data_IF_380818347019
#
_entry.id   IF_380818347019
#
_cell.length_a   1.000
_cell.length_b   1.000
_cell.length_c   1.000
_cell.angle_alpha   90.00
_cell.angle_beta   90.00
_cell.angle_gamma   90.00
#
_symmetry.space_group_name_H-M   'P 1'
#
loop_
_entity.id
_entity.type
_entity.pdbx_description
1 polymer ?
#
# COMPACT_ATOMS: atom_id res chain seq x y z
N UNK A 1 4.53 -12.47 -25.90
CA UNK A 1 4.94 -12.60 -27.23
C UNK A 1 4.33 -13.75 -28.18
N UNK A 2 3.29 -13.76 -29.15
CA UNK A 2 2.37 -14.56 -29.16
C UNK A 2 3.20 -15.15 -30.34
N UNK A 3 2.74 -16.99 -30.19
CA UNK A 3 3.84 -17.53 -31.13
C UNK A 3 2.60 -18.73 -31.47
N UNK A 4 2.55 -18.36 -32.85
CA UNK A 4 1.81 -19.02 -33.62
C UNK A 4 2.32 -20.34 -34.84
N UNK A 5 1.82 -21.43 -34.53
CA UNK A 5 2.27 -22.52 -35.36
C UNK A 5 1.19 -22.59 -36.40
N UNK A 6 1.98 -23.06 -37.36
CA UNK A 6 1.00 -23.25 -39.15
C UNK A 6 0.16 -24.47 -38.83
N UNK A 7 -0.01 -25.39 -37.91
CA UNK A 7 -0.51 -26.51 -37.33
C UNK A 7 -1.12 -26.82 -36.70
N UNK A 8 -2.65 -27.43 -36.64
CA UNK A 8 -2.66 -27.69 -34.83
C UNK A 8 -3.68 -27.37 -35.07
N UNK A 9 -4.64 -28.00 -34.04
CA UNK A 9 -5.78 -28.55 -33.32
C UNK A 9 -5.95 -28.13 -31.77
N UNK A 10 -7.18 -28.21 -31.02
CA UNK A 10 -7.24 -27.90 -29.58
C UNK A 10 -6.59 -28.70 -28.78
N UNK A 11 -5.91 -29.08 -28.09
CA UNK A 11 -5.80 -29.68 -26.81
C UNK A 11 -4.21 -30.30 -27.44
N UNK A 12 -3.98 -29.94 -28.04
CA UNK A 12 -2.66 -31.29 -28.30
C UNK A 12 -1.40 -31.00 -28.55
N UNK A 13 -0.89 -30.04 -27.63
CA UNK A 13 0.43 -29.38 -27.07
C UNK A 13 1.51 -30.20 -26.62
N UNK A 14 1.08 -31.05 -25.95
CA UNK A 14 1.71 -32.67 -25.00
C UNK A 14 1.94 -33.71 -26.00
N UNK A 15 1.16 -34.00 -26.93
CA UNK A 15 0.86 -35.00 -28.19
C UNK A 15 2.34 -35.17 -28.66
N UNK A 16 2.39 -36.69 -28.67
CA UNK A 16 3.81 -36.85 -28.97
C UNK A 16 3.61 -36.73 -30.61
N UNK A 17 2.98 -37.00 -31.51
CA UNK A 17 2.37 -36.85 -32.54
C UNK A 17 2.41 -34.99 -33.06
N UNK A 18 2.12 -34.15 -32.18
CA UNK A 18 3.10 -32.73 -32.83
C UNK A 18 4.02 -32.51 -33.11
N UNK A 19 4.09 -32.10 -34.19
CA UNK A 19 5.06 -31.72 -35.47
C UNK A 19 5.91 -30.83 -34.55
N UNK A 20 5.39 -29.71 -33.68
CA UNK A 20 6.38 -28.59 -32.83
C UNK A 20 6.57 -29.09 -31.43
N UNK A 21 6.22 -29.85 -31.22
CA UNK A 21 5.70 -30.24 -29.68
C UNK A 21 7.68 -30.10 -29.15
N UNK A 22 8.77 -30.42 -29.70
CA UNK A 22 9.76 -30.01 -28.86
C UNK A 22 10.12 -28.85 -28.87
N UNK A 23 9.82 -27.77 -29.93
CA UNK A 23 9.77 -26.20 -29.58
C UNK A 23 8.98 -25.71 -29.04
N UNK A 24 7.56 -25.99 -28.70
CA UNK A 24 6.89 -25.38 -28.22
C UNK A 24 6.79 -25.83 -26.51
N UNK A 25 7.69 -27.33 -26.19
CA UNK A 25 8.13 -27.71 -24.86
C UNK A 25 9.32 -26.96 -24.88
N UNK A 26 10.26 -26.34 -25.37
CA UNK A 26 11.67 -25.45 -24.91
C UNK A 26 11.81 -24.26 -24.71
N UNK A 27 10.48 -23.53 -25.33
CA UNK A 27 9.71 -22.57 -25.50
C UNK A 27 8.76 -22.16 -24.04
N UNK A 28 8.35 -23.08 -23.62
CA UNK A 28 7.36 -23.27 -22.44
C UNK A 28 8.75 -23.27 -21.27
N UNK A 29 9.08 -24.08 -21.22
CA UNK A 29 10.49 -24.29 -20.67
C UNK A 29 11.33 -23.22 -20.12
N UNK A 30 11.52 -22.40 -21.26
CA UNK A 30 12.24 -21.59 -21.56
C UNK A 30 11.52 -20.09 -20.70
N UNK A 31 10.19 -19.81 -20.81
CA UNK A 31 9.12 -18.96 -20.25
C UNK A 31 9.05 -19.51 -18.53
N UNK A 32 8.77 -20.69 -18.46
CA UNK A 32 8.75 -20.93 -17.02
C UNK A 32 10.05 -20.40 -16.45
N UNK A 33 11.58 -21.08 -17.03
CA UNK A 33 12.74 -20.37 -16.38
C UNK A 33 12.81 -19.38 -16.17
N UNK A 34 13.10 -18.46 -17.45
CA UNK A 34 13.29 -17.18 -17.09
C UNK A 34 12.06 -16.30 -16.20
N UNK A 35 11.24 -16.92 -15.60
CA UNK A 35 10.24 -16.44 -14.66
C UNK A 35 8.73 -16.15 -15.73
N UNK A 36 7.75 -16.42 -15.31
CA UNK A 36 6.23 -15.46 -15.96
C UNK A 36 7.01 -14.18 -15.56
N UNK A 37 7.19 -13.58 -16.51
CA UNK A 37 7.16 -12.32 -16.23
C UNK A 37 5.98 -11.61 -16.98
N UNK A 38 5.22 -11.56 -15.33
CA UNK A 38 4.16 -10.88 -15.52
C UNK A 38 4.63 -9.33 -16.16
N UNK A 39 3.81 -9.19 -16.79
CA UNK A 39 4.79 -7.94 -17.56
C UNK A 39 4.48 -6.79 -16.39
N UNK A 40 5.69 -6.38 -15.53
CA UNK A 40 6.19 -5.30 -14.04
C UNK A 40 4.77 -4.77 -13.50
N UNK A 41 3.90 -4.65 -14.65
CA UNK A 41 2.85 -3.72 -14.82
C UNK A 41 1.18 -4.44 -14.37
N UNK A 42 1.27 -5.48 -14.23
CA UNK A 42 -0.13 -6.58 -14.59
C UNK A 42 -0.98 -6.31 -13.28
N UNK A 43 -0.15 -5.97 -11.89
CA UNK A 43 -0.78 -5.76 -10.85
C UNK A 43 -1.40 -4.30 -10.41
N UNK A 44 -2.39 -4.49 -10.42
CA UNK A 44 -3.30 -2.77 -10.90
C UNK A 44 -3.09 -1.94 -9.47
N UNK A 45 -2.69 -2.42 -8.71
CA UNK A 45 -1.78 -1.34 -7.72
C UNK A 45 -0.69 -0.84 -8.11
N UNK A 46 0.19 -1.78 -8.42
CA UNK A 46 1.56 -0.68 -8.88
C UNK A 46 1.36 -0.17 -10.74
N UNK A 47 0.79 -0.63 -11.22
CA UNK A 47 0.15 0.25 -12.73
C UNK A 47 -0.76 1.35 -12.05
N UNK A 48 -1.15 1.63 -11.53
CA UNK A 48 -1.93 2.82 -11.26
C UNK A 48 -1.16 3.73 -10.45
N UNK A 49 0.33 3.16 -8.94
CA UNK A 49 0.91 4.01 -8.54
C UNK A 49 2.07 4.15 -9.57
N UNK A 50 2.21 3.78 -10.65
CA UNK A 50 3.23 4.09 -11.41
C UNK A 50 2.61 5.13 -12.09
N UNK A 51 1.57 5.60 -12.48
CA UNK A 51 1.17 6.82 -12.95
C UNK A 51 1.23 7.93 -12.50
N UNK A 52 0.96 7.68 -11.06
CA UNK A 52 1.22 9.30 -10.31
C UNK A 52 2.86 9.37 -10.32
N UNK A 53 3.69 8.93 -10.96
CA UNK A 53 5.51 8.72 -10.95
C UNK A 53 5.37 10.59 -11.68
N UNK A 54 6.49 11.29 -10.69
CA UNK A 54 6.67 13.09 -10.60
C UNK A 54 5.62 13.72 -10.51
N UNK A 55 4.54 13.23 -9.67
CA UNK A 55 3.39 14.15 -9.02
C UNK A 55 3.98 14.55 -7.88
N UNK A 56 4.11 15.54 -7.60
CA UNK A 56 4.54 16.59 -6.36
C UNK A 56 3.86 15.84 -4.89
N UNK A 57 5.22 15.74 -3.99
CA UNK A 57 4.96 15.64 -2.53
C UNK A 57 4.35 17.03 -1.68
N UNK A 58 3.09 16.73 -1.40
CA UNK A 58 2.94 18.32 -0.35
C UNK A 58 1.85 17.29 0.89
N UNK A 59 2.71 18.19 2.04
CA UNK A 59 2.19 17.20 3.26
C UNK A 59 0.87 18.12 3.33
N UNK A 60 -0.01 17.72 4.22
CA UNK A 60 -1.01 18.40 5.37
C UNK A 60 -2.16 18.65 4.01
N UNK A 61 -2.40 17.73 2.70
CA UNK A 61 -3.15 18.55 2.05
C UNK A 61 -4.84 18.66 2.13
N UNK A 62 -5.42 17.12 3.29
CA UNK A 62 -6.34 16.95 3.72
C UNK A 62 -7.51 18.09 4.58
N UNK A 63 -5.93 18.87 5.47
CA UNK A 63 -6.09 19.72 6.51
C UNK A 63 -6.96 21.53 6.03
N UNK A 64 -7.24 21.03 5.10
CA UNK A 64 -6.98 23.02 4.64
C UNK A 64 -8.17 23.39 4.57
N UNK A 65 -9.64 22.52 4.85
CA UNK A 65 -10.58 22.99 4.73
C UNK A 65 -11.25 23.33 6.31
N UNK A 66 -12.22 24.35 6.41
CA UNK A 66 -12.96 24.35 7.88
C UNK A 66 -13.81 23.03 8.45
N UNK A 67 -14.06 22.52 7.29
CA UNK A 67 -15.00 21.01 8.04
C UNK A 67 -14.48 19.72 7.37
N UNK A 68 -14.85 18.81 7.82
CA UNK A 68 -14.02 17.44 7.51
C UNK A 68 -14.88 17.34 6.52
N UNK A 69 -14.45 16.95 5.33
CA UNK A 69 -15.13 16.61 4.06
C UNK A 69 -13.89 14.87 3.40
N UNK A 70 -14.53 14.55 2.60
CA UNK A 70 -13.61 13.94 1.44
C UNK A 70 -13.02 15.04 0.76
N UNK A 71 -11.44 14.96 0.53
CA UNK A 71 -11.02 16.01 -0.19
C UNK A 71 -10.30 15.10 -0.98
N UNK A 72 -9.83 15.36 -2.24
CA UNK A 72 -9.75 14.60 -3.70
C UNK A 72 -8.69 15.28 -4.34
N UNK A 73 -7.47 15.61 -4.36
CA UNK A 73 -6.78 15.96 -5.09
C UNK A 73 -5.55 15.01 -5.92
N UNK A 74 -5.63 15.30 -7.13
CA UNK A 74 -4.36 14.66 -8.15
C UNK A 74 -3.33 15.36 -8.58
N UNK A 75 -3.46 16.68 -8.22
CA UNK A 75 -2.35 17.13 -8.28
C UNK A 75 -0.91 17.19 -7.43
N UNK A 76 -1.35 16.69 -6.31
CA UNK A 76 -0.05 16.66 -5.03
C UNK A 76 -0.73 15.92 -3.87
N UNK A 77 0.29 14.98 -3.59
CA UNK A 77 -0.27 13.59 -2.59
C UNK A 77 1.16 14.03 -1.48
N UNK A 78 0.51 13.49 0.03
CA UNK A 78 2.02 12.54 0.67
C UNK A 78 1.68 11.29 0.77
N UNK A 79 2.94 10.36 1.35
CA UNK A 79 3.42 9.27 1.01
C UNK A 79 1.26 8.49 1.37
N UNK A 80 0.75 8.61 2.12
CA UNK A 80 -0.44 7.66 2.61
C UNK A 80 -1.49 8.46 1.39
N UNK A 81 -1.77 9.45 1.20
CA UNK A 81 -3.25 9.83 0.45
C UNK A 81 -2.16 9.16 -1.26
N UNK A 82 -0.99 9.17 -1.61
CA UNK A 82 -0.51 8.45 -2.65
C UNK A 82 -1.21 7.18 -2.88
N UNK A 83 -1.04 6.30 -1.42
CA UNK A 83 -1.29 4.94 -1.20
C UNK A 83 -3.21 4.83 -1.14
N UNK A 84 -4.01 5.89 -0.56
CA UNK A 84 -5.08 6.15 -0.44
C UNK A 84 -5.87 5.91 -2.18
N UNK A 85 -5.01 6.74 -3.09
CA UNK A 85 -5.76 7.03 -4.29
C UNK A 85 -5.87 5.97 -4.94
N UNK A 86 -3.74 5.11 -5.00
CA UNK A 86 -3.62 4.15 -6.08
C UNK A 86 -4.64 3.13 -5.23
N UNK A 87 -5.01 2.29 -4.41
CA UNK A 87 -5.99 1.55 -3.62
C UNK A 87 -7.12 1.66 -4.15
N UNK A 88 -7.79 2.98 -4.08
CA UNK A 88 -8.78 3.35 -4.28
C UNK A 88 -9.72 3.06 -5.18
N UNK A 89 -8.62 3.54 -6.63
CA UNK A 89 -8.66 2.97 -7.87
C UNK A 89 -8.60 1.95 -8.62
N UNK A 90 -7.61 0.80 -7.48
CA UNK A 90 -7.17 -0.28 -7.83
C UNK A 90 -8.63 -1.00 -7.72
N UNK A 91 -9.58 -1.07 -6.49
CA UNK A 91 -10.67 -1.27 -6.14
C UNK A 91 -11.57 -1.49 -6.94
N UNK A 92 -11.79 -0.25 -7.88
CA UNK A 92 -12.70 -0.08 -9.17
C UNK A 92 -14.06 0.26 -8.68
N UNK A 93 -15.25 0.36 -9.62
CA UNK A 93 -15.98 0.66 -9.08
C UNK A 93 -16.43 2.66 -8.81
N UNK A 94 -16.73 2.89 -7.34
CA UNK A 94 -16.54 4.30 -7.31
C UNK A 94 -15.49 4.70 -6.64
N UNK A 95 -14.24 5.61 -7.42
CA UNK A 95 -13.37 5.69 -6.57
C UNK A 95 -13.78 6.49 -5.06
N UNK A 96 -14.13 7.10 -5.20
CA UNK A 96 -15.36 8.79 -4.07
C UNK A 96 -15.31 7.47 -3.30
N UNK A 97 -16.09 6.73 -3.42
CA UNK A 97 -16.70 5.56 -2.61
C UNK A 97 -15.77 4.63 -1.50
N UNK A 98 -14.48 3.85 -2.61
CA UNK A 98 -13.67 3.46 -1.85
C UNK A 98 -12.58 4.63 -1.12
N UNK A 99 -12.43 5.49 -1.50
CA UNK A 99 -11.76 6.47 -0.90
C UNK A 99 -12.40 6.70 0.15
N UNK A 100 -13.59 7.17 0.35
CA UNK A 100 -14.20 7.39 1.53
C UNK A 100 -13.68 6.32 2.35
N UNK A 101 -14.38 4.79 1.85
CA UNK A 101 -14.46 3.36 3.01
C UNK A 101 -12.87 3.94 3.70
N UNK A 102 -11.58 3.54 2.29
CA UNK A 102 -10.46 3.48 3.14
C UNK A 102 -9.95 4.68 3.95
N UNK A 103 -10.28 5.99 4.41
CA UNK A 103 -9.81 6.98 4.94
C UNK A 103 -10.50 7.14 5.98
N UNK A 104 -11.70 6.90 6.17
CA UNK A 104 -12.48 7.26 7.53
C UNK A 104 -12.93 6.00 8.35
N UNK A 105 -12.87 5.97 9.62
CA UNK A 105 -13.79 5.09 10.09
C UNK A 105 -14.76 4.42 9.95
N UNK A 106 -14.93 3.31 8.87
CA UNK A 106 -16.12 2.62 9.12
C UNK A 106 -16.97 3.01 7.43
N UNK A 107 -16.09 4.45 6.75
CA UNK A 107 -16.13 4.74 5.96
C UNK A 107 -16.97 6.14 6.05
N UNK A 108 -17.09 6.72 7.58
CA UNK A 108 -18.21 7.47 7.84
C UNK A 108 -17.25 8.63 8.20
N UNK A 109 -17.70 10.13 7.58
CA UNK A 109 -17.24 11.54 8.03
C UNK A 109 -18.02 11.59 8.70
N UNK A 110 -17.58 12.54 10.40
CA UNK A 110 -18.15 12.87 11.44
C UNK A 110 -16.84 13.73 12.19
N UNK A 111 -16.94 14.63 11.47
CA UNK A 111 -15.64 15.77 11.92
C UNK A 111 -13.97 14.84 11.74
N UNK A 112 -13.04 15.97 12.30
CA UNK A 112 -11.44 15.25 12.19
C UNK A 112 -11.08 14.46 12.49
N UNK A 113 -11.72 13.69 14.13
CA UNK A 113 -10.81 12.30 14.48
C UNK A 113 -11.98 11.39 13.89
N UNK A 114 -12.69 11.40 12.87
CA UNK A 114 -13.25 10.15 12.50
C UNK A 114 -12.32 9.56 10.99
N UNK A 115 -11.49 10.06 10.51
CA UNK A 115 -10.00 10.07 9.83
C UNK A 115 -9.24 9.21 10.39
N UNK A 116 -9.15 8.08 9.46
CA UNK A 116 -7.69 6.88 10.14
C UNK A 116 -6.55 7.91 9.83
N UNK A 117 -5.78 8.49 11.17
CA UNK A 117 -5.14 8.88 11.58
C UNK A 117 -3.59 8.02 12.10
N UNK A 118 -3.88 6.74 12.57
CA UNK A 118 -3.14 5.90 12.40
C UNK A 118 -2.57 4.85 11.74
N UNK A 119 -1.47 4.46 10.79
CA UNK A 119 -1.94 3.10 9.80
C UNK A 119 -1.84 2.21 10.44
N UNK A 120 -1.74 2.00 11.59
CA UNK A 120 -1.85 0.49 12.35
C UNK A 120 -3.85 0.43 12.34
N UNK A 121 -4.28 1.80 12.70
CA UNK A 121 -6.00 1.66 12.45
C UNK A 121 -6.70 1.69 11.23
N UNK A 122 -5.59 2.37 10.16
CA UNK A 122 -6.19 2.14 8.48
C UNK A 122 -6.12 0.64 8.22
N UNK A 123 -4.71 0.01 8.34
CA UNK A 123 -4.75 -1.21 8.08
C UNK A 123 -5.87 -2.47 8.69
N UNK A 124 -5.74 -2.10 9.92
CA UNK A 124 -7.09 -2.88 10.64
C UNK A 124 -8.57 -2.66 10.04
N UNK A 125 -8.86 -0.85 9.76
CA UNK A 125 -10.36 -0.97 8.90
C UNK A 125 -10.14 -1.82 7.92
N UNK A 126 -8.85 -1.80 7.02
CA UNK A 126 -8.82 -2.06 5.62
C UNK A 126 -9.05 -4.18 5.59
N UNK A 127 -8.69 -4.28 6.59
CA UNK A 127 -8.51 -5.90 6.75
C UNK A 127 -10.11 -6.19 7.52
N UNK A 128 -10.52 -5.56 8.21
CA UNK A 128 -12.27 -5.58 8.62
C UNK A 128 -13.47 -5.52 7.49
N UNK A 129 -12.98 -4.47 6.65
CA UNK A 129 -13.67 -4.29 5.39
C UNK A 129 -13.30 -5.06 4.32
N UNK A 130 -12.29 -6.07 3.94
CA UNK A 130 -12.50 -6.97 3.27
C UNK A 130 -10.91 -6.44 1.98
N UNK A 131 -10.61 -5.46 2.40
CA UNK A 131 -9.69 -4.83 1.14
C UNK A 131 -8.71 -4.92 1.43
N UNK A 132 -8.03 -5.10 2.34
CA UNK A 132 -6.95 -5.42 2.79
C UNK A 132 -6.53 -6.78 3.28
N UNK A 133 -5.12 -7.36 3.34
CA UNK A 133 -4.80 -8.43 3.79
C UNK A 133 -3.36 -8.30 4.92
N UNK A 134 -3.47 -8.44 5.99
CA UNK A 134 -2.25 -8.47 6.83
C UNK A 134 -1.37 -9.59 6.20
N UNK A 135 -0.47 -9.80 5.72
CA UNK A 135 0.55 -10.68 5.36
C UNK A 135 1.49 -10.89 5.99
N UNK A 136 1.90 -9.54 6.73
CA UNK A 136 3.37 -10.03 7.43
C UNK A 136 2.83 -10.75 9.10
N UNK A 137 1.62 -10.52 9.24
CA UNK A 137 0.99 -11.65 10.54
C UNK A 137 1.35 -13.20 10.38
N UNK A 138 0.91 -13.55 8.80
CA UNK A 138 1.58 -15.27 8.55
C UNK A 138 2.82 -15.37 8.27
N UNK A 139 3.58 -14.57 8.32
CA UNK A 139 4.67 -14.54 7.73
C UNK A 139 6.49 -13.92 8.57
N UNK A 140 5.93 -13.39 9.84
CA UNK A 140 6.85 -13.31 10.69
C UNK A 140 6.55 -13.13 12.10
N UNK A 141 7.69 -13.93 12.48
CA UNK A 141 7.25 -13.64 14.49
C UNK A 141 7.70 -12.87 15.67
N UNK A 142 8.23 -11.61 14.56
CA UNK A 142 8.34 -10.77 15.28
C UNK A 142 7.10 -10.03 15.41
N UNK A 143 6.35 -9.25 16.86
CA UNK A 143 5.90 -8.78 17.38
C UNK A 143 5.62 -7.64 17.99
N UNK A 144 4.84 -6.25 18.00
CA UNK A 144 5.23 -5.07 18.70
C UNK A 144 3.67 -5.02 19.27
N UNK A 145 3.72 -4.71 20.71
CA UNK A 145 2.66 -3.93 21.34
C UNK A 145 2.42 -2.52 20.92
N UNK A 146 1.35 -1.67 19.86
CA UNK A 146 1.04 -0.55 19.84
C UNK A 146 0.66 0.13 21.49
N UNK A 147 1.46 1.61 21.19
CA UNK A 147 1.50 2.51 22.35
C UNK A 147 1.15 3.82 21.73
N UNK A 148 -0.03 4.09 21.23
CA UNK A 148 -0.21 5.48 20.49
C UNK A 148 -0.66 6.48 21.35
N UNK A 149 -0.26 7.99 21.07
CA UNK A 149 -0.35 8.79 21.97
C UNK A 149 -0.20 10.08 21.49
N UNK A 150 0.40 10.33 20.13
CA UNK A 150 1.69 11.08 19.53
C UNK A 150 0.70 12.23 19.52
N UNK A 151 -0.60 12.50 18.88
CA UNK A 151 -1.40 13.12 18.34
C UNK A 151 -2.21 13.57 19.52
N UNK A 152 -2.74 12.91 20.29
CA UNK A 152 -3.37 13.43 21.81
C UNK A 152 -2.52 14.26 22.73
N UNK A 153 -1.39 13.73 22.43
CA UNK A 153 0.09 14.27 23.79
C UNK A 153 0.85 15.89 22.82
N UNK A 154 0.58 16.22 21.53
CA UNK A 154 1.08 16.70 20.99
C UNK A 154 -0.18 17.73 19.46
N UNK A 155 -0.80 18.36 19.88
CA UNK A 155 -2.17 19.16 19.52
C UNK A 155 -1.90 19.70 18.76
N UNK A 156 -0.62 20.85 19.09
CA UNK A 156 -0.57 21.89 18.66
C UNK A 156 0.21 21.80 17.32
N UNK A 157 0.57 20.76 16.96
CA UNK A 157 1.46 20.14 15.72
C UNK A 157 0.40 20.08 14.16
N UNK A 158 -1.39 19.56 15.10
CA UNK A 158 -2.24 19.52 14.41
C UNK A 158 -3.17 20.56 14.23
N UNK A 159 -3.46 21.41 13.06
CA UNK A 159 -4.35 22.61 12.93
C UNK A 159 -5.98 22.17 13.66
N UNK A 160 -6.32 20.75 13.23
CA UNK A 160 -7.76 20.72 13.93
C UNK A 160 -7.51 20.14 15.38
N UNK A 161 -6.30 19.73 15.72
CA UNK A 161 -6.51 19.68 17.36
C UNK A 161 -6.65 20.49 18.24
N UNK A 162 -5.45 21.36 17.88
CA UNK A 162 -4.95 23.00 18.13
C UNK A 162 -6.23 23.62 19.07
N UNK A 163 -6.70 23.65 18.13
CA UNK A 163 -8.21 24.91 18.86
C UNK A 163 -9.46 24.26 19.19
N UNK A 164 -9.59 22.47 19.25
CA UNK A 164 -10.74 22.11 19.54
C UNK A 164 -10.39 21.43 20.71
N UNK A 165 -10.44 21.49 21.32
CA UNK A 165 -9.97 20.50 23.24
C UNK A 165 -10.84 18.97 22.85
N UNK A 166 -12.06 18.93 22.12
CA UNK A 166 -13.45 17.73 21.70
C UNK A 166 -12.62 16.97 21.08
N UNK A 167 -12.03 17.20 19.93
CA UNK A 167 -10.95 16.56 18.67
C UNK A 167 -9.65 16.10 19.55
N UNK A 168 -9.26 16.80 20.73
CA UNK A 168 -7.70 15.72 21.30
C UNK A 168 -8.72 14.69 21.88
N UNK A 169 -9.82 15.37 22.56
CA UNK A 169 -10.41 14.08 23.42
C UNK A 169 -10.45 12.96 22.39
N UNK A 170 -11.41 12.98 21.67
CA UNK A 170 -11.94 11.72 20.95
C UNK A 170 -10.49 11.13 20.27
N UNK A 171 -9.69 11.84 19.55
CA UNK A 171 -8.20 11.30 19.42
C UNK A 171 -7.73 10.60 20.71
N UNK A 172 -7.86 10.75 21.38
CA UNK A 172 -7.36 10.13 23.17
C UNK A 172 -7.57 8.74 23.20
N UNK A 173 -8.83 8.67 22.82
CA UNK A 173 -10.18 8.02 23.24
C UNK A 173 -9.84 7.03 21.87
N UNK A 174 -10.03 7.12 20.63
CA UNK A 174 -9.23 5.91 19.28
C UNK A 174 -7.63 5.45 20.03
N UNK A 175 -6.47 6.40 20.30
CA UNK A 175 -5.34 5.92 20.29
C UNK A 175 -5.27 4.80 21.84
N UNK A 176 -6.65 4.75 22.80
CA UNK A 176 -6.42 4.06 23.37
C UNK A 176 -7.02 2.69 23.15
N UNK A 177 -8.09 2.98 22.30
CA UNK A 177 -8.75 1.40 21.37
C UNK A 177 -7.68 0.94 20.77
N UNK A 178 -6.89 1.53 20.36
CA UNK A 178 -6.23 0.54 19.09
C UNK A 178 -4.53 0.29 20.35
N UNK A 179 -4.10 1.26 20.95
CA UNK A 179 -2.87 0.74 22.33
C UNK A 179 -3.13 -0.19 22.58
N UNK A 180 -2.01 -1.33 22.70
CA UNK A 180 -2.18 -2.74 23.77
C UNK A 180 -2.43 -3.49 23.19
N UNK A 181 -2.73 -3.64 21.27
CA UNK A 181 -2.90 -4.70 20.11
C UNK A 181 -1.68 -4.72 20.03
N UNK A 182 -1.67 -6.23 19.51
CA UNK A 182 0.01 -7.00 18.94
C UNK A 182 0.00 -6.64 17.23
N UNK A 183 0.81 -6.39 16.64
CA UNK A 183 1.02 -5.94 15.18
C UNK A 183 2.15 -6.79 14.98
N UNK A 184 2.66 -7.33 13.77
CA UNK A 184 3.39 -8.33 13.57
C UNK A 184 4.31 -7.13 12.55
N UNK A 185 5.41 -7.41 12.83
CA UNK A 185 6.75 -6.62 11.76
C UNK A 185 7.36 -7.30 11.48
N UNK A 186 8.75 -6.72 10.25
CA UNK A 186 9.73 -7.33 9.86
C UNK A 186 10.86 -6.79 10.16
N UNK A 187 12.18 -7.02 10.87
CA UNK A 187 13.11 -6.13 11.12
C UNK A 187 13.65 -5.89 9.95
N UNK A 188 14.45 -4.88 9.26
CA UNK A 188 14.98 -4.87 8.02
C UNK A 188 16.36 -5.43 8.15
N UNK A 189 16.80 -5.89 9.11
CA UNK A 189 17.97 -6.33 8.51
C UNK A 189 17.50 -7.93 8.12
N UNK A 190 16.32 -8.17 7.97
CA UNK A 190 15.87 -9.72 7.54
C UNK A 190 15.02 -9.70 6.53
N UNK A 191 15.22 -7.92 6.03
CA UNK A 191 14.42 -8.27 4.33
C UNK A 191 16.05 -7.89 3.49
N UNK A 192 16.07 -8.66 2.49
CA UNK A 192 17.07 -8.60 1.73
C UNK A 192 16.83 -8.06 0.34
N UNK A 193 17.58 -7.25 -0.21
CA UNK A 193 17.47 -6.63 -1.48
C UNK A 193 16.94 -6.96 -2.57
N UNK A 194 16.68 -8.63 -2.66
CA UNK A 194 16.16 -9.37 -3.33
C UNK A 194 14.55 -9.77 -3.57
N UNK A 195 14.32 -8.83 -1.48
CA UNK A 195 12.76 -9.19 -1.25
C UNK A 195 13.10 -10.76 -0.69
N UNK A 196 11.26 -10.72 -0.33
CA UNK A 196 11.39 -11.98 0.31
C UNK A 196 9.88 -12.33 -0.20
N UNK A 197 10.15 -13.88 -0.66
CA UNK A 197 8.88 -14.50 -2.02
C UNK A 197 7.39 -14.59 -1.38
N UNK A 198 7.36 -13.98 -0.10
CA UNK A 198 5.92 -13.93 0.24
C UNK A 198 5.03 -12.32 -0.11
N UNK A 199 6.49 -10.96 -0.38
CA UNK A 199 5.94 -9.71 -0.66
C UNK A 199 6.17 -9.76 -2.42
N UNK A 200 4.75 -9.11 -3.08
CA UNK A 200 4.74 -9.28 -4.40
C UNK A 200 4.61 -7.74 -4.91
N UNK A 201 4.72 -7.74 -6.03
CA UNK A 201 4.21 -6.27 -6.88
C UNK A 201 3.24 -5.77 -6.67
N UNK A 202 2.88 -4.56 -5.86
CA UNK A 202 1.97 -4.14 -5.64
C UNK A 202 1.62 -3.88 -4.28
N UNK A 203 1.95 -4.75 -3.55
CA UNK A 203 1.88 -4.87 -2.12
C UNK A 203 1.87 -3.41 -0.98
N UNK A 204 1.10 -3.29 -0.09
CA UNK A 204 1.50 -1.65 0.56
C UNK A 204 2.32 -2.35 1.88
N UNK A 205 3.74 -1.34 1.17
CA UNK A 205 4.68 -1.49 2.72
C UNK A 205 4.08 -0.18 3.72
N UNK A 206 4.24 -0.83 5.01
CA UNK A 206 4.11 1.00 6.07
C UNK A 206 5.60 0.47 6.50
N UNK A 207 6.34 1.30 6.83
CA UNK A 207 7.85 1.53 7.61
C UNK A 207 7.53 1.86 8.81
N UNK A 208 7.96 1.33 9.82
CA UNK A 208 7.49 1.37 11.20
C UNK A 208 8.65 2.60 11.63
N UNK A 209 8.10 3.16 12.87
CA UNK A 209 8.86 4.59 13.26
C UNK A 209 9.76 4.13 15.13
N UNK A 210 10.69 4.70 15.49
CA UNK A 210 11.05 4.68 16.95
C UNK A 210 10.66 6.46 17.43
N UNK A 211 9.76 6.83 16.73
CA UNK A 211 8.79 8.28 17.45
C UNK A 211 8.26 7.48 18.60
N UNK A 212 8.08 7.72 19.77
CA UNK A 212 6.97 7.68 21.11
C UNK A 212 5.79 7.97 20.46
N UNK A 213 5.01 6.98 20.68
CA UNK A 213 3.72 7.45 20.59
C UNK A 213 3.05 7.54 18.94
N UNK A 214 3.63 7.01 17.99
CA UNK A 214 3.45 6.91 16.57
C UNK A 214 3.75 5.15 16.16
N UNK A 215 3.28 4.77 15.10
CA UNK A 215 3.37 3.11 14.45
C UNK A 215 4.12 3.16 13.30
N UNK A 216 3.82 4.04 12.47
CA UNK A 216 3.93 4.22 10.83
C UNK A 216 5.20 5.52 10.59
N UNK A 217 5.95 5.56 9.95
CA UNK A 217 6.75 6.69 9.49
C UNK A 217 6.39 7.04 8.38
N UNK A 218 6.23 5.75 7.45
CA UNK A 218 5.95 5.95 6.13
C UNK A 218 5.30 4.64 5.27
N UNK A 219 4.30 5.05 3.96
CA UNK A 219 3.93 4.26 3.59
C UNK A 219 4.70 4.19 1.85
N UNK A 220 4.50 2.95 1.19
CA UNK A 220 4.50 3.03 -0.21
C UNK A 220 4.13 1.44 -0.72
N UNK A 221 4.59 1.46 -2.09
CA UNK A 221 4.24 -0.17 -2.87
C UNK A 221 5.06 -0.51 -3.24
N UNK A 222 5.32 -1.54 -3.31
CA UNK A 222 6.49 -2.85 -3.57
C UNK A 222 6.39 -2.88 -5.34
N UNK A 223 7.58 -2.36 -5.86
CA UNK A 223 7.74 -2.56 -7.16
C UNK A 223 9.32 -3.72 -7.32
N UNK A 224 8.84 -4.28 -7.80
CA UNK A 224 10.32 -5.40 -8.02
C UNK A 224 11.13 -4.58 -9.64
N UNK A 225 12.37 -4.47 -9.59
CA UNK A 225 13.22 -4.53 -10.53
C UNK A 225 13.87 -5.36 -10.72
N UNK A 226 14.67 -5.79 -11.84
CA UNK A 226 15.87 -6.47 -12.06
C UNK A 226 16.15 -7.22 -11.29
N UNK A 227 15.02 -8.28 -10.21
CA UNK A 227 15.44 -8.96 -9.23
C UNK A 227 15.45 -8.56 -7.54
N UNK A 228 15.08 -6.73 -7.89
CA UNK A 228 15.33 -6.46 -6.19
C UNK A 228 14.23 -5.67 -5.87
N UNK A 229 13.87 -5.87 -5.08
CA UNK A 229 12.85 -5.18 -4.66
C UNK A 229 13.03 -3.42 -3.79
N UNK A 230 12.04 -2.45 -4.71
CA UNK A 230 11.80 -1.13 -4.51
C UNK A 230 10.84 -0.52 -3.94
N UNK A 231 10.86 0.38 -3.37
CA UNK A 231 9.50 1.15 -3.24
C UNK A 231 9.22 2.45 -3.97
N UNK A 232 7.58 2.15 -4.44
CA UNK A 232 6.74 3.12 -5.07
C UNK A 232 6.45 4.34 -4.05
N UNK A 233 6.57 5.28 -4.41
CA UNK A 233 6.65 6.21 -2.85
C UNK A 233 6.14 7.66 -3.28
N UNK A 234 5.17 8.17 -2.48
CA UNK A 234 5.57 9.99 -2.32
C UNK A 234 6.63 10.31 -1.17
N UNK A 235 7.83 11.01 -1.97
CA UNK A 235 9.31 11.08 -1.09
C UNK A 235 9.10 12.43 -0.56
N UNK A 236 8.54 12.60 0.40
CA UNK A 236 8.89 13.76 1.20
C UNK A 236 10.87 14.55 0.59
N UNK A 237 11.54 13.63 0.70
CA UNK A 237 13.04 14.20 0.08
C UNK A 237 13.10 14.25 -0.79
N UNK A 238 12.69 14.14 -1.86
CA UNK A 238 12.80 14.06 -3.30
C UNK A 238 11.19 15.27 -3.68
N UNK A 239 10.82 15.72 -2.92
CA UNK A 239 9.54 16.10 -3.43
C UNK A 239 8.68 15.85 -4.26
N UNK A 240 8.87 14.45 -4.47
CA UNK A 240 7.56 13.37 -5.91
C UNK A 240 7.61 12.68 -5.38
N UNK A 241 6.42 11.65 -6.00
CA UNK A 241 6.62 10.41 -6.35
C UNK A 241 7.43 9.56 -7.45
N UNK A 242 8.16 8.64 -6.71
CA UNK A 242 9.62 8.12 -7.19
C UNK A 242 9.00 6.24 -7.11
N UNK A 243 10.22 5.68 -7.21
CA UNK A 243 10.64 4.68 -7.48
C UNK A 243 12.20 4.48 -6.72
N UNK A 244 12.36 3.99 -5.51
CA UNK A 244 13.52 4.16 -4.54
C UNK A 244 14.25 2.82 -4.27
N UNK A 245 15.34 3.45 -4.06
CA UNK A 245 16.11 1.81 -3.85
C UNK A 245 16.43 1.94 -2.00
N UNK A 246 16.05 2.33 -1.12
CA UNK A 246 15.43 2.81 0.05
C UNK A 246 15.39 1.21 0.46
#
# INVERSE_FOLDING_TARGET
>A
TLHVYPTGGHGWGFQDRFKYKQQWTQELEKWLRDGVVFPEDSEPMLRIGKSYLGTKYVANTLDQDEKEALVIRTDAVDCLTFVEYTLAQALGSSFADNLQKIRYRDGIINGYPSRLHYTSEWIENGVRHGFLTDITAKNSVHTKKLALSYMSAHPRQYKKLADSPENVLQMAEHEKAISGKVVHWLPKSELPEAGLPWIMNGDIIAITTKVSGLDIAHVGIAAYRHGKLHLLHASSTLGKVVVSDE
#
